data_IF_525188676441
#
_entry.id   IF_525188676441
#
_cell.length_a   1.000
_cell.length_b   1.000
_cell.length_c   1.000
_cell.angle_alpha   90.00
_cell.angle_beta   90.00
_cell.angle_gamma   90.00
#
_symmetry.space_group_name_H-M   'P 1'
#
loop_
_entity.id
_entity.type
_entity.pdbx_description
1 polymer ?
#
# COMPACT_ATOMS: atom_id res chain seq x y z
N UNK A 1 23.65 -31.15 52.24
CA UNK A 1 23.06 -31.66 50.63
C UNK A 1 21.51 -31.77 50.57
N UNK A 2 20.76 -30.73 50.17
CA UNK A 2 19.39 -30.87 49.53
C UNK A 2 19.61 -29.54 49.31
N UNK A 3 20.02 -29.37 47.90
CA UNK A 3 19.73 -28.33 46.99
C UNK A 3 18.34 -28.59 45.85
N UNK A 4 17.51 -28.85 46.54
CA UNK A 4 15.92 -28.96 45.94
C UNK A 4 15.36 -28.08 46.14
N UNK A 5 14.20 -27.56 44.92
CA UNK A 5 13.57 -26.73 44.68
C UNK A 5 14.27 -25.28 43.54
N UNK A 6 14.49 -25.70 42.52
CA UNK A 6 14.67 -25.02 41.22
C UNK A 6 14.46 -25.32 40.18
N UNK A 7 13.40 -26.36 40.25
CA UNK A 7 12.68 -27.03 39.21
C UNK A 7 11.50 -26.53 39.09
N UNK A 8 10.87 -26.29 38.17
CA UNK A 8 9.82 -26.22 37.05
C UNK A 8 8.30 -24.59 37.55
N UNK A 9 9.07 -23.74 36.59
CA UNK A 9 8.56 -23.09 36.50
C UNK A 9 8.53 -22.79 34.67
N UNK A 10 7.97 -23.75 34.03
CA UNK A 10 7.64 -23.84 32.27
C UNK A 10 6.22 -24.46 32.31
N UNK A 11 5.64 -23.91 33.10
CA UNK A 11 3.69 -24.08 33.13
C UNK A 11 3.23 -22.69 33.24
N UNK A 12 3.48 -22.26 31.84
CA UNK A 12 2.37 -21.28 31.43
C UNK A 12 2.23 -21.23 29.76
N UNK A 13 1.81 -22.56 29.38
CA UNK A 13 1.68 -22.94 28.35
C UNK A 13 0.06 -22.78 28.20
N UNK A 14 -0.84 -22.04 28.01
CA UNK A 14 -2.35 -21.33 28.18
C UNK A 14 -2.31 -21.67 26.25
N UNK A 15 -2.65 -23.18 26.15
CA UNK A 15 -3.33 -23.41 25.23
C UNK A 15 -4.41 -22.33 24.57
N UNK A 16 -4.24 -21.98 23.21
CA UNK A 16 -4.81 -21.25 22.04
C UNK A 16 -4.41 -22.15 20.99
N UNK A 17 -5.63 -22.73 20.67
CA UNK A 17 -6.06 -24.00 19.38
C UNK A 17 -5.97 -23.04 17.81
N UNK A 18 -4.80 -22.10 17.73
CA UNK A 18 -4.86 -21.18 16.78
C UNK A 18 -3.59 -21.48 15.82
N UNK A 19 -4.38 -22.60 14.77
CA UNK A 19 -3.30 -23.31 14.41
C UNK A 19 -1.93 -22.22 13.69
N UNK A 20 -1.04 -22.35 13.98
CA UNK A 20 0.29 -21.69 13.64
C UNK A 20 0.46 -21.53 12.11
N UNK A 21 0.19 -22.48 11.41
CA UNK A 21 -0.19 -22.66 9.85
C UNK A 21 -0.98 -21.43 9.35
N UNK A 22 -2.29 -20.63 9.55
CA UNK A 22 -2.92 -19.98 9.42
C UNK A 22 -2.52 -18.52 9.42
N UNK A 23 -2.55 -18.33 11.04
CA UNK A 23 -1.42 -17.39 11.92
C UNK A 23 -0.29 -16.85 10.54
N UNK A 24 0.40 -17.95 9.79
CA UNK A 24 1.93 -17.23 9.23
C UNK A 24 1.09 -16.89 7.43
N UNK A 25 0.10 -18.17 7.51
CA UNK A 25 0.17 -17.70 5.98
C UNK A 25 -0.81 -16.21 6.04
N UNK A 26 -1.80 -15.79 7.05
CA UNK A 26 -2.80 -14.58 7.09
C UNK A 26 -1.58 -13.24 7.19
N UNK A 27 0.03 -13.59 8.10
CA UNK A 27 0.58 -12.60 8.45
C UNK A 27 1.32 -12.03 6.93
N UNK A 28 1.63 -13.46 6.08
CA UNK A 28 2.11 -12.76 4.74
C UNK A 28 1.58 -12.17 4.15
N UNK A 29 0.09 -12.74 3.34
CA UNK A 29 -1.01 -11.82 2.99
C UNK A 29 -1.16 -10.17 3.42
N UNK A 30 -0.84 -10.31 4.81
CA UNK A 30 -1.38 -8.63 5.33
C UNK A 30 -0.36 -7.83 5.03
N UNK A 31 1.03 -8.58 4.99
CA UNK A 31 1.95 -7.77 4.68
C UNK A 31 1.81 -7.14 3.44
N UNK A 32 1.82 -8.27 2.31
CA UNK A 32 2.15 -8.20 1.02
C UNK A 32 0.82 -7.20 0.61
N UNK A 33 -0.69 -7.34 1.15
CA UNK A 33 -1.63 -6.12 1.12
C UNK A 33 -0.76 -4.88 1.40
N UNK A 34 -0.85 -4.88 2.05
CA UNK A 34 -0.02 -3.75 3.05
C UNK A 34 0.97 -2.65 2.21
N UNK A 35 1.93 -3.78 1.58
CA UNK A 35 2.99 -3.16 1.16
C UNK A 35 2.66 -2.81 -0.35
N UNK A 36 1.65 -3.20 -1.20
CA UNK A 36 0.74 -2.67 -2.44
C UNK A 36 -0.06 -1.79 -1.97
N UNK A 37 -0.42 -1.32 -0.82
CA UNK A 37 -1.10 -0.11 -0.90
C UNK A 37 -0.76 0.77 -0.77
N UNK A 38 0.85 0.71 0.18
CA UNK A 38 1.52 1.35 0.39
C UNK A 38 2.33 1.83 -0.93
N UNK A 39 2.35 0.64 -2.04
CA UNK A 39 2.69 1.27 -3.48
C UNK A 39 2.15 2.37 -3.68
N UNK A 40 0.86 1.63 -4.06
CA UNK A 40 -0.07 2.15 -4.45
C UNK A 40 -0.39 3.85 -4.16
N UNK A 41 -0.07 4.02 -2.97
CA UNK A 41 -0.48 5.41 -2.39
C UNK A 41 0.98 6.79 -2.94
N UNK A 42 1.68 5.74 -2.62
CA UNK A 42 3.19 6.55 -3.34
C UNK A 42 2.62 7.16 -4.85
N UNK A 43 2.50 5.99 -5.70
CA UNK A 43 2.24 5.60 -6.99
C UNK A 43 1.12 7.20 -7.09
N UNK A 44 0.12 7.03 -6.33
CA UNK A 44 -1.06 7.98 -6.36
C UNK A 44 -0.31 10.24 -6.13
N UNK A 45 0.54 10.08 -5.08
CA UNK A 45 0.81 10.83 -4.91
C UNK A 45 1.95 11.58 -6.10
N UNK A 46 2.86 10.83 -6.37
CA UNK A 46 3.52 11.16 -7.47
C UNK A 46 2.90 11.38 -9.04
N UNK A 47 1.85 10.86 -9.04
CA UNK A 47 0.83 11.06 -10.45
C UNK A 47 0.32 12.47 -9.89
N UNK A 48 -0.37 12.95 -8.72
CA UNK A 48 -0.74 14.07 -8.57
C UNK A 48 0.16 15.17 -8.24
N UNK A 49 1.00 15.15 -8.18
CA UNK A 49 2.36 15.97 -8.16
C UNK A 49 2.81 16.06 -9.54
N UNK A 50 2.55 15.00 -10.70
CA UNK A 50 2.62 15.27 -12.15
C UNK A 50 1.79 16.28 -12.92
N UNK A 51 -0.13 16.04 -12.10
CA UNK A 51 -0.73 16.87 -12.39
C UNK A 51 -0.68 18.50 -12.23
N UNK A 52 -0.33 18.75 -10.93
CA UNK A 52 0.66 20.04 -10.67
C UNK A 52 1.64 20.62 -11.65
N UNK A 53 2.50 19.99 -11.58
CA UNK A 53 3.76 19.62 -12.49
C UNK A 53 3.22 20.36 -14.67
N UNK A 54 1.95 19.51 -14.89
CA UNK A 54 1.53 19.82 -16.39
C UNK A 54 0.85 20.94 -15.74
N UNK A 55 0.19 21.27 -14.88
CA UNK A 55 -0.80 22.82 -14.69
C UNK A 55 -0.08 23.70 -14.76
N UNK A 56 1.02 23.37 -14.14
CA UNK A 56 2.21 24.86 -14.02
C UNK A 56 2.76 25.15 -15.51
N UNK A 57 3.19 24.06 -16.20
CA UNK A 57 3.90 24.14 -17.38
C UNK A 57 2.75 24.36 -18.46
N UNK A 58 1.92 24.40 -18.26
CA UNK A 58 0.67 24.43 -19.63
C UNK A 58 -0.46 24.94 -19.24
N UNK A 59 -0.61 26.24 -18.35
CA UNK A 59 -1.30 27.08 -17.12
C UNK A 59 -2.97 26.37 -17.87
N UNK A 60 -3.16 25.17 -17.76
CA UNK A 60 -4.25 24.03 -18.25
C UNK A 60 -4.28 22.82 -17.41
N UNK A 61 -5.14 21.98 -16.90
CA UNK A 61 -5.52 20.45 -16.48
C UNK A 61 -4.88 19.95 -17.88
N UNK A 62 -4.16 18.50 -17.19
CA UNK A 62 -4.68 17.10 -18.34
C UNK A 62 -5.65 17.01 -18.74
N UNK A 63 -6.41 17.46 -20.21
CA UNK A 63 -8.04 16.28 -20.61
C UNK A 63 -7.52 14.73 -19.73
N UNK A 64 -6.63 14.03 -19.77
CA UNK A 64 -6.78 12.76 -19.32
C UNK A 64 -5.53 11.98 -18.38
N UNK A 65 -5.68 11.02 -18.25
CA UNK A 65 -4.19 10.05 -18.10
C UNK A 65 -3.37 9.73 -19.10
N UNK A 66 -3.82 9.54 -20.29
CA UNK A 66 -3.05 9.11 -21.32
C UNK A 66 -2.21 10.58 -21.38
N UNK A 67 -2.60 11.53 -22.00
CA UNK A 67 -1.84 13.03 -21.58
C UNK A 67 -1.01 13.08 -20.77
N UNK A 68 -1.21 12.89 -19.39
CA UNK A 68 -0.21 12.83 -18.53
C UNK A 68 0.86 11.75 -18.52
N UNK A 69 0.44 10.57 -19.13
CA UNK A 69 1.25 9.60 -19.73
C UNK A 69 2.71 10.06 -20.77
N UNK A 70 1.60 10.82 -21.55
CA UNK A 70 3.14 11.44 -22.63
C UNK A 70 3.65 12.75 -21.84
N UNK A 71 3.67 13.39 -20.79
CA UNK A 71 3.80 14.42 -20.50
C UNK A 71 5.18 13.92 -19.88
N UNK A 72 5.16 13.06 -18.98
CA UNK A 72 5.78 12.53 -17.72
C UNK A 72 6.54 11.18 -18.74
N UNK A 73 6.23 10.87 -19.67
CA UNK A 73 6.81 9.70 -20.00
C UNK A 73 7.32 8.53 -19.44
N UNK A 74 6.11 8.15 -18.35
CA UNK A 74 5.88 7.19 -17.82
C UNK A 74 4.27 6.39 -17.58
N UNK A 75 4.04 4.85 -18.06
CA UNK A 75 2.74 4.60 -18.16
C UNK A 75 2.50 4.37 -16.55
N UNK A 76 0.85 4.51 -16.35
CA UNK A 76 0.02 4.72 -16.14
C UNK A 76 -1.35 3.65 -15.67
N UNK A 77 -0.88 2.79 -14.58
CA UNK A 77 -1.71 1.86 -14.97
C UNK A 77 -3.35 2.39 -14.32
N UNK A 78 -4.01 2.70 -15.80
CA UNK A 78 -5.57 3.16 -15.65
C UNK A 78 -6.27 2.49 -15.04
N UNK A 79 -6.67 0.87 -14.57
CA UNK A 79 -7.06 0.18 -13.84
C UNK A 79 -7.35 0.64 -12.42
N UNK A 80 -6.09 1.25 -11.75
CA UNK A 80 -5.78 1.44 -10.72
C UNK A 80 -5.85 2.92 -10.16
N UNK A 81 -6.33 4.28 -10.88
CA UNK A 81 -6.37 5.06 -10.95
C UNK A 81 -7.52 5.75 -11.43
N UNK A 82 -8.09 6.99 -10.89
CA UNK A 82 -9.45 7.40 -11.37
C UNK A 82 -8.92 9.09 -11.90
N UNK A 83 -9.49 9.25 -12.37
CA UNK A 83 -8.57 11.33 -12.81
C UNK A 83 -10.48 11.72 -13.16
N UNK A 84 -10.31 13.25 -12.61
CA UNK A 84 -11.43 14.01 -13.05
C UNK A 84 -10.49 15.70 -13.18
N UNK A 85 -10.57 15.47 -14.79
CA UNK A 85 -10.28 16.33 -15.78
C UNK A 85 -10.39 17.65 -15.86
N UNK A 86 -11.82 18.03 -14.27
CA UNK A 86 -12.54 18.92 -14.38
C UNK A 86 -11.73 19.99 -13.55
N UNK A 87 -11.22 19.08 -12.25
CA UNK A 87 -11.05 19.53 -11.05
C UNK A 87 -9.47 18.95 -11.30
N UNK A 88 -8.87 18.18 -11.83
CA UNK A 88 -7.56 18.06 -11.64
C UNK A 88 -7.62 16.59 -10.82
N UNK A 89 -8.80 16.08 -9.81
CA UNK A 89 -8.99 15.05 -9.01
C UNK A 89 -7.79 13.99 -9.35
N UNK A 90 -6.83 13.05 -8.92
CA UNK A 90 -6.59 11.80 -8.82
C UNK A 90 -6.41 10.94 -7.70
N UNK A 91 -7.13 10.08 -8.13
CA UNK A 91 -7.52 9.04 -6.56
C UNK A 91 -7.58 7.68 -7.21
N UNK A 92 -6.98 6.59 -6.25
CA UNK A 92 -7.15 5.38 -6.21
C UNK A 92 -8.79 4.67 -6.45
N UNK A 93 -8.62 3.96 -7.54
CA UNK A 93 -10.09 2.72 -7.75
C UNK A 93 -10.61 2.52 -6.52
N UNK A 94 -11.60 2.09 -6.69
CA UNK A 94 -12.05 1.25 -4.87
C UNK A 94 -12.47 0.02 -5.17
#
# INVERSE_FOLDING_TARGET
MIMLLLSLSFLVSCKDSSNPISKYGDTVIDKYKSTQQFGDRMSLKNLQQAVTTFRVANSRLPGDLDELERFTGETIDKNKFEYDSSTGTLTLKK
#
